data_IF_277869791613
#
_entry.id   IF_277869791613
#
_cell.length_a   1.000
_cell.length_b   1.000
_cell.length_c   1.000
_cell.angle_alpha   90.00
_cell.angle_beta   90.00
_cell.angle_gamma   90.00
#
_symmetry.space_group_name_H-M   'P 1'
#
loop_
_entity.id
_entity.type
_entity.pdbx_description
1 polymer ?
#
# COMPACT_ATOMS: atom_id res chain seq x y z
N UNK A 1 0.52 -8.10 -0.87
CA UNK A 1 1.25 -8.62 0.13
C UNK A 1 2.05 -9.91 -0.13
N UNK A 2 1.72 -11.27 -0.82
CA UNK A 2 2.56 -12.71 -1.32
C UNK A 2 3.78 -11.94 -2.06
N UNK A 3 3.84 -10.96 -3.10
CA UNK A 3 4.77 -10.41 -3.84
C UNK A 3 5.60 -10.10 -3.39
N UNK A 4 5.45 -9.06 -2.53
CA UNK A 4 5.57 -8.46 -1.89
C UNK A 4 6.83 -9.66 -0.40
N UNK A 5 6.17 -10.44 -0.05
CA UNK A 5 7.10 -11.21 0.94
C UNK A 5 7.73 -12.45 0.13
N UNK A 6 7.43 -12.56 -0.96
CA UNK A 6 8.69 -13.45 -1.82
C UNK A 6 10.02 -12.71 -2.16
N UNK A 7 9.75 -11.35 -2.82
CA UNK A 7 10.61 -10.24 -3.29
C UNK A 7 11.81 -9.91 -1.70
N UNK A 8 10.89 -9.99 -0.91
CA UNK A 8 11.76 -9.11 0.24
C UNK A 8 12.93 -10.64 1.00
N UNK A 9 12.38 -12.00 0.91
CA UNK A 9 13.18 -13.09 0.83
C UNK A 9 14.28 -13.44 -0.17
N UNK A 10 13.73 -12.70 -1.73
CA UNK A 10 15.13 -12.89 -2.37
C UNK A 10 16.13 -11.76 -2.00
N UNK A 11 15.93 -10.38 -1.79
CA UNK A 11 16.50 -9.17 -1.34
C UNK A 11 17.43 -9.88 -0.36
N UNK A 12 16.87 -9.94 0.92
CA UNK A 12 17.44 -10.64 2.04
C UNK A 12 18.40 -11.80 2.12
N UNK A 13 18.31 -12.30 0.91
CA UNK A 13 19.78 -13.50 0.11
C UNK A 13 20.71 -12.80 -0.63
N UNK A 14 20.38 -12.33 -1.41
CA UNK A 14 20.78 -11.05 -2.31
C UNK A 14 21.76 -10.32 -1.67
N UNK A 15 21.28 -9.57 -0.38
CA UNK A 15 21.72 -8.98 0.05
C UNK A 15 22.81 -9.99 1.25
N UNK A 16 22.81 -10.69 1.61
CA UNK A 16 23.64 -11.62 2.11
C UNK A 16 24.71 -12.19 1.37
N UNK A 17 24.81 -12.36 0.00
CA UNK A 17 25.49 -12.65 -0.85
C UNK A 17 26.11 -11.74 -1.10
N UNK A 18 25.74 -10.73 -1.31
CA UNK A 18 26.64 -8.95 -1.67
C UNK A 18 27.71 -8.24 -0.30
N UNK A 19 27.02 -9.37 0.35
CA UNK A 19 27.58 -8.30 1.49
C UNK A 19 27.68 -7.36 2.09
N UNK A 20 26.64 -6.94 1.83
CA UNK A 20 25.31 -5.43 2.26
C UNK A 20 24.85 -5.36 3.43
N UNK A 21 24.29 -6.82 4.22
CA UNK A 21 23.57 -7.13 4.92
C UNK A 21 24.25 -6.42 6.20
N UNK A 22 23.21 -5.06 6.79
CA UNK A 22 23.97 -4.97 8.07
C UNK A 22 23.36 -5.50 9.24
N UNK A 23 23.73 -6.34 10.48
CA UNK A 23 23.24 -7.22 11.24
C UNK A 23 22.84 -6.03 12.35
N UNK A 24 23.26 -5.09 12.80
CA UNK A 24 22.44 -4.16 13.90
C UNK A 24 21.46 -3.54 13.37
N UNK A 25 20.90 -3.60 11.90
CA UNK A 25 19.82 -2.41 11.61
C UNK A 25 18.80 -3.63 11.17
N UNK A 26 19.40 -5.18 10.72
CA UNK A 26 18.53 -6.10 10.29
C UNK A 26 18.24 -5.81 8.82
N UNK A 27 18.76 -4.72 8.17
CA UNK A 27 18.80 -4.46 6.57
C UNK A 27 19.12 -4.55 5.81
N UNK A 28 19.47 -5.00 4.33
CA UNK A 28 20.24 -4.84 3.52
C UNK A 28 20.06 -3.89 2.63
N UNK A 29 21.30 -3.15 2.34
CA UNK A 29 21.02 -2.29 0.96
C UNK A 29 19.94 -1.84 -0.20
N UNK A 30 19.76 -3.36 -0.93
CA UNK A 30 18.94 -3.83 -1.40
C UNK A 30 17.24 -3.37 -0.91
N UNK A 31 17.45 -4.21 0.25
CA UNK A 31 16.03 -4.53 0.61
C UNK A 31 15.41 -3.26 1.36
N UNK A 32 16.70 -2.59 1.92
CA UNK A 32 16.31 -1.09 2.17
C UNK A 32 15.38 0.11 0.81
N UNK A 33 16.51 -0.19 -0.01
CA UNK A 33 15.69 0.64 -1.55
C UNK A 33 14.68 0.22 -1.96
N UNK A 34 14.66 -1.13 -1.79
CA UNK A 34 13.07 -2.17 -2.38
C UNK A 34 12.07 -1.54 -0.85
N UNK A 35 12.21 -1.74 0.03
CA UNK A 35 11.09 -0.93 1.43
C UNK A 35 10.49 0.31 0.64
N UNK A 36 11.62 1.22 0.42
CA UNK A 36 11.48 2.75 0.24
C UNK A 36 10.26 3.08 -1.21
N UNK A 37 11.42 2.13 -2.32
CA UNK A 37 10.24 2.04 -3.69
C UNK A 37 8.57 1.13 -3.79
N UNK A 38 8.68 0.46 -2.45
CA UNK A 38 7.45 0.01 -2.40
C UNK A 38 6.50 1.04 -1.74
N UNK A 39 6.61 1.86 -1.04
CA UNK A 39 5.75 2.63 -0.04
C UNK A 39 4.91 3.25 -1.43
N UNK A 40 5.77 3.97 -2.62
CA UNK A 40 4.44 4.83 -3.23
C UNK A 40 3.53 3.81 -4.38
N UNK A 41 4.13 3.05 -4.53
CA UNK A 41 2.49 2.31 -5.33
C UNK A 41 1.93 1.52 -3.94
N UNK A 42 1.91 0.96 -2.76
CA UNK A 42 1.09 0.82 -1.57
C UNK A 42 0.85 2.42 -1.35
N UNK A 43 1.07 3.67 -1.11
CA UNK A 43 0.32 4.54 -1.15
C UNK A 43 -1.01 4.54 -2.64
N UNK A 44 -0.32 4.42 -3.99
CA UNK A 44 -1.30 4.71 -5.17
C UNK A 44 -2.56 3.89 -4.93
N UNK A 45 -2.03 2.39 -4.30
CA UNK A 45 -3.36 1.54 -4.27
C UNK A 45 -4.07 1.71 -3.40
N UNK A 46 -3.95 2.27 -1.98
CA UNK A 46 -4.99 2.64 -1.00
C UNK A 46 -5.28 4.35 -1.45
N UNK A 47 -4.84 4.86 -2.11
CA UNK A 47 -5.66 6.30 -2.67
C UNK A 47 -6.35 5.69 -3.80
N UNK A 48 -6.49 5.31 -4.80
CA UNK A 48 -7.29 4.25 -5.59
C UNK A 48 -8.65 3.43 -4.25
N UNK A 49 -8.47 2.51 -3.50
CA UNK A 49 -8.94 2.05 -2.77
C UNK A 49 -10.24 3.19 -2.05
N UNK A 50 -9.67 4.25 -1.48
CA UNK A 50 -10.24 5.63 -1.17
C UNK A 50 -11.65 6.01 -1.93
N UNK A 51 -10.21 6.05 -3.51
CA UNK A 51 -11.36 6.78 -4.75
C UNK A 51 -12.75 5.71 -4.81
N UNK A 52 -12.48 4.42 -4.82
CA UNK A 52 -13.60 3.64 -5.08
C UNK A 52 -14.72 3.77 -3.79
N UNK A 53 -14.93 4.36 -2.81
CA UNK A 53 -15.87 4.62 -1.95
C UNK A 53 -15.98 6.06 -1.86
N UNK A 54 -15.46 6.69 -2.72
CA UNK A 54 -16.18 8.39 -3.17
C UNK A 54 -15.52 9.64 -2.47
N UNK A 55 -14.27 8.96 -1.65
CA UNK A 55 -13.19 9.59 -0.69
C UNK A 55 -12.16 10.29 -1.22
N UNK A 56 -11.43 10.93 -0.57
CA UNK A 56 -10.07 11.59 -1.77
C UNK A 56 -8.98 10.94 -1.05
N UNK A 57 -8.07 10.55 -2.05
CA UNK A 57 -6.57 9.78 -1.51
C UNK A 57 -5.98 10.76 -0.69
N UNK A 58 -6.24 11.73 -0.69
CA UNK A 58 -5.42 12.44 0.51
C UNK A 58 -5.94 12.25 1.93
N UNK A 59 -7.27 11.87 1.91
CA UNK A 59 -7.50 10.80 3.49
C UNK A 59 -6.10 10.16 3.96
N UNK A 60 -5.78 9.28 3.31
CA UNK A 60 -4.21 8.76 3.80
C UNK A 60 -3.43 9.52 4.61
N UNK A 61 -3.63 11.13 4.43
CA UNK A 61 -2.17 11.73 5.73
C UNK A 61 -2.79 11.60 6.57
N UNK A 62 -3.70 10.60 7.35
CA UNK A 62 -4.01 10.16 8.63
C UNK A 62 -2.67 9.46 8.81
N UNK A 63 -2.21 8.06 8.28
CA UNK A 63 -1.17 7.65 8.44
C UNK A 63 -0.38 8.46 9.52
N UNK A 64 -0.39 9.97 9.41
CA UNK A 64 0.80 10.13 10.53
C UNK A 64 0.44 10.23 12.07
N UNK A 65 -1.18 10.35 12.24
CA UNK A 65 -1.51 10.03 13.21
C UNK A 65 -1.51 9.31 14.17
N UNK A 66 -0.95 8.58 14.63
CA UNK A 66 -0.79 6.88 15.18
C UNK A 66 -2.09 6.66 16.16
N UNK A 67 -2.73 5.21 15.48
CA UNK A 67 -3.66 4.80 16.10
C UNK A 67 -5.26 5.06 15.49
N UNK A 68 -5.19 6.46 15.79
CA UNK A 68 -6.60 6.87 15.56
C UNK A 68 -6.84 6.89 14.37
N UNK A 69 -5.69 7.95 13.40
CA UNK A 69 -5.83 7.68 11.49
C UNK A 69 -5.94 6.47 10.89
N UNK A 70 -5.02 5.20 11.65
CA UNK A 70 -4.87 4.29 11.19
C UNK A 70 -6.29 3.48 11.39
N UNK A 71 -7.41 3.65 12.68
CA UNK A 71 -8.50 2.91 12.64
C UNK A 71 -9.51 3.33 11.68
N UNK A 72 -9.28 4.49 11.46
CA UNK A 72 -10.22 5.32 10.68
C UNK A 72 -10.10 4.76 9.33
N UNK A 73 -8.45 4.54 8.65
CA UNK A 73 -8.60 4.17 7.36
C UNK A 73 -9.03 2.62 7.34
N UNK A 74 -8.24 1.28 8.63
CA UNK A 74 -8.96 0.77 8.66
C UNK A 74 -10.68 0.46 8.20
N UNK A 75 -11.02 0.97 8.81
CA UNK A 75 -12.49 1.06 8.64
C UNK A 75 -12.76 1.58 7.17
N UNK A 76 -12.41 2.80 6.65
CA UNK A 76 -12.80 2.91 5.39
C UNK A 76 -12.13 2.00 4.30
N UNK A 77 -11.07 1.05 4.35
CA UNK A 77 -10.58 0.04 3.82
C UNK A 77 -11.54 -0.96 3.44
N UNK A 78 -11.76 -0.99 4.88
CA UNK A 78 -12.98 -2.27 4.84
C UNK A 78 -14.46 -2.30 4.40
N UNK A 79 -14.85 -1.17 3.85
CA UNK A 79 -16.07 -0.52 3.26
C UNK A 79 -15.96 -1.27 1.95
N UNK A 80 -17.30 -1.62 2.14
CA UNK A 80 -17.63 -1.65 0.36
C UNK A 80 -17.70 -0.31 -0.54
N UNK A 81 -16.74 -1.09 -1.90
CA UNK A 81 -17.41 0.26 -2.68
C UNK A 81 -18.08 0.45 -3.29
N UNK A 82 -18.55 1.79 -3.19
CA UNK A 82 -20.38 2.10 -3.68
C UNK A 82 -20.30 1.78 -4.64
N UNK A 83 -21.99 1.26 -4.77
CA UNK A 83 -22.36 1.26 -5.79
C UNK A 83 -22.89 2.16 -6.92
N UNK A 84 -22.66 2.09 -8.43
CA UNK A 84 -23.19 3.15 -8.87
C UNK A 84 -21.55 4.23 -9.42
N UNK A 85 -22.28 5.19 -10.26
CA UNK A 85 -21.63 6.21 -10.28
C UNK A 85 -20.55 6.80 -9.75
N UNK A 86 -19.17 7.06 -9.48
CA UNK A 86 -18.24 7.37 -8.49
C UNK A 86 -17.70 8.69 -8.77
N UNK A 87 -17.94 9.87 -8.47
CA UNK A 87 -17.43 11.09 -8.77
C UNK A 87 -15.94 11.02 -9.66
N UNK A 88 -15.31 9.97 -9.44
CA UNK A 88 -13.85 9.75 -10.27
C UNK A 88 -14.27 8.71 -11.33
N UNK A 89 -15.09 8.73 -11.65
CA UNK A 89 -15.72 7.99 -12.78
C UNK A 89 -16.84 6.82 -12.87
N UNK A 90 -17.24 6.24 -14.11
CA UNK A 90 -18.15 4.92 -14.11
C UNK A 90 -17.55 3.75 -13.60
N UNK A 91 -17.99 3.24 -12.93
CA UNK A 91 -17.79 1.38 -12.20
C UNK A 91 -17.80 0.95 -13.52
N UNK A 92 -16.91 0.02 -14.10
CA UNK A 92 -16.94 -1.07 -14.86
C UNK A 92 -18.56 -1.70 -15.04
N UNK A 93 -18.85 -2.44 -13.63
CA UNK A 93 -19.89 -2.86 -13.13
C UNK A 93 -21.48 -2.45 -14.04
N UNK A 94 -21.18 -1.16 -13.61
CA UNK A 94 -22.61 -0.15 -14.12
C UNK A 94 -23.12 -0.49 -15.55
N UNK A 95 -21.96 -1.03 -16.16
CA UNK A 95 -22.01 -1.19 -18.11
C UNK A 95 -22.79 -2.31 -18.28
N UNK A 96 -23.09 -3.31 -17.37
CA UNK A 96 -23.47 -5.00 -17.79
C UNK A 96 -24.60 -5.07 -17.38
N UNK A 97 -25.56 -4.47 -17.65
CA UNK A 97 -27.21 -4.15 -17.00
C UNK A 97 -28.38 -4.23 -18.25
#
# INVERSE_FOLDING_TARGET
MLIHVLIGFGLIIFDVFTGTFVMEVGLGAFSALYSVASVFPSFAVGARRLHDINFRGWWQVLLVVPLLGVTILCVLFALRSNPGENRFGDHPLAQAG
#
